data_IF_472001940664
#
_entry.id   IF_472001940664
#
_cell.length_a   1.000
_cell.length_b   1.000
_cell.length_c   1.000
_cell.angle_alpha   90.00
_cell.angle_beta   90.00
_cell.angle_gamma   90.00
#
_symmetry.space_group_name_H-M   'P 1'
#
loop_
_entity.id
_entity.type
_entity.pdbx_description
1 polymer ?
#
# COMPACT_ATOMS: atom_id res chain seq x y z
N UNK A 1 -16.83 -1.02 6.72
CA UNK A 1 -16.15 -1.67 7.05
C UNK A 1 -14.42 -1.94 7.16
N UNK A 2 -13.80 -1.87 7.72
CA UNK A 2 -12.38 -1.74 7.39
C UNK A 2 -11.39 -2.86 8.03
N UNK A 3 -10.60 -3.33 7.40
CA UNK A 3 -9.22 -4.10 6.94
C UNK A 3 -8.55 -3.94 8.45
N UNK A 4 -8.80 -5.17 9.59
CA UNK A 4 -7.46 -4.84 10.53
C UNK A 4 -6.12 -5.77 10.22
N UNK A 5 -6.77 -7.26 10.55
CA UNK A 5 -5.51 -8.38 10.17
C UNK A 5 -5.79 -9.63 9.27
N UNK A 6 -4.61 -10.48 9.34
CA UNK A 6 -4.82 -11.99 8.76
C UNK A 6 -4.93 -12.37 10.02
N UNK A 7 -5.30 -13.16 10.32
CA UNK A 7 -5.48 -14.78 11.37
C UNK A 7 -4.79 -15.95 10.10
N UNK A 8 -3.12 -15.76 10.73
CA UNK A 8 -2.77 -17.32 9.94
C UNK A 8 -3.17 -18.84 10.46
N UNK A 9 -3.57 -18.88 11.60
CA UNK A 9 -4.28 -19.99 11.78
C UNK A 9 -5.31 -20.82 11.19
N UNK A 10 -6.20 -19.55 10.73
CA UNK A 10 -7.75 -19.64 9.95
C UNK A 10 -7.55 -19.45 8.54
N UNK A 11 -6.41 -18.86 8.25
CA UNK A 11 -6.12 -18.54 6.62
C UNK A 11 -7.25 -17.45 5.85
N UNK A 12 -7.51 -16.43 7.23
CA UNK A 12 -8.70 -15.63 7.22
C UNK A 12 -8.42 -14.26 7.18
N UNK A 13 -9.09 -13.52 6.87
CA UNK A 13 -8.79 -12.06 6.79
C UNK A 13 -10.29 -11.89 8.03
N UNK A 14 -9.57 -10.57 8.69
CA UNK A 14 -10.44 -9.92 9.86
C UNK A 14 -10.57 -8.61 9.52
N UNK A 15 -11.86 -8.27 9.42
CA UNK A 15 -12.59 -6.83 9.49
C UNK A 15 -13.64 -6.49 10.59
N UNK A 16 -13.04 -5.21 10.55
CA UNK A 16 -13.98 -4.47 11.91
C UNK A 16 -14.85 -2.97 11.28
N UNK A 17 -15.92 -3.10 12.23
CA UNK A 17 -17.08 -1.62 12.10
C UNK A 17 -16.24 -0.25 12.03
N UNK A 18 -15.82 0.66 11.06
CA UNK A 18 -15.52 2.00 10.78
C UNK A 18 -15.65 2.53 11.93
N UNK A 19 -16.94 2.36 12.72
CA UNK A 19 -17.58 3.90 13.67
C UNK A 19 -16.67 3.13 15.20
N UNK A 20 -17.29 1.77 15.59
CA UNK A 20 -17.58 1.36 16.61
C UNK A 20 -15.68 0.62 17.34
N UNK A 21 -15.06 0.24 16.38
CA UNK A 21 -14.20 -0.51 16.54
C UNK A 21 -12.56 0.78 16.36
N UNK A 22 -12.27 0.81 17.78
CA UNK A 22 -11.11 1.44 17.84
C UNK A 22 -9.82 0.99 16.75
N UNK A 23 -9.60 -0.07 16.53
CA UNK A 23 -8.12 -0.10 15.72
C UNK A 23 -8.67 0.20 14.44
N UNK A 24 -9.97 -0.08 13.78
CA UNK A 24 -10.27 0.30 12.69
C UNK A 24 -10.00 1.44 12.36
N UNK A 25 -10.73 2.52 13.10
CA UNK A 25 -10.53 4.23 12.94
C UNK A 25 -9.18 4.56 13.08
N UNK A 26 -8.05 4.00 14.08
CA UNK A 26 -6.48 4.46 14.20
C UNK A 26 -6.32 4.36 12.50
N UNK A 27 -6.66 2.91 11.93
CA UNK A 27 -6.09 2.39 10.75
C UNK A 27 -6.89 3.32 9.03
N UNK A 28 -8.18 3.68 9.63
CA UNK A 28 -8.54 5.24 8.76
C UNK A 28 -7.71 5.66 9.02
N UNK A 29 -7.04 6.50 9.93
CA UNK A 29 -6.12 7.53 10.57
C UNK A 29 -5.17 7.96 9.30
N UNK A 30 -4.27 6.76 10.02
CA UNK A 30 -2.94 6.76 9.66
C UNK A 30 -3.06 5.96 8.07
N UNK A 31 -4.39 6.05 7.52
CA UNK A 31 -4.26 5.56 5.97
C UNK A 31 -5.00 6.82 5.10
N UNK A 32 -5.05 8.07 5.54
CA UNK A 32 -5.68 9.45 5.26
C UNK A 32 -6.84 9.37 4.65
N UNK A 33 -7.94 8.30 5.40
CA UNK A 33 -8.93 8.37 5.17
C UNK A 33 -10.10 8.82 5.67
N UNK A 34 -11.06 8.90 5.38
CA UNK A 34 -11.99 9.98 6.11
C UNK A 34 -12.84 8.54 7.16
N UNK A 35 -12.56 9.46 8.50
CA UNK A 35 -12.77 8.93 9.68
C UNK A 35 -14.11 9.18 10.16
N UNK A 36 -15.38 8.56 10.32
CA UNK A 36 -16.68 8.39 10.96
C UNK A 36 -16.52 9.34 12.03
N UNK A 37 -17.02 10.90 11.95
CA UNK A 37 -16.97 11.60 13.00
C UNK A 37 -17.79 10.95 14.25
N UNK A 38 -18.72 10.20 14.23
CA UNK A 38 -19.79 9.73 14.85
C UNK A 38 -19.43 8.50 15.77
N UNK A 39 -19.03 8.24 17.24
CA UNK A 39 -18.81 7.48 18.03
C UNK A 39 -19.95 6.88 18.65
N UNK A 40 -21.19 6.92 18.15
CA UNK A 40 -22.12 5.80 18.12
C UNK A 40 -22.99 5.58 17.22
N UNK A 41 -23.00 4.20 16.75
CA UNK A 41 -23.86 3.91 15.42
C UNK A 41 -25.00 3.53 15.67
N UNK A 42 -26.00 4.28 14.48
CA UNK A 42 -27.30 4.17 14.29
C UNK A 42 -27.67 3.18 14.01
N UNK A 43 -26.79 2.19 13.44
CA UNK A 43 -27.33 0.68 12.77
C UNK A 43 -26.62 -0.49 14.04
N UNK A 44 -26.08 0.38 15.41
CA UNK A 44 -25.68 -1.02 16.15
C UNK A 44 -26.91 -1.85 16.37
N UNK A 45 -28.20 -1.51 17.17
CA UNK A 45 -29.01 -2.63 17.13
C UNK A 45 -29.51 -3.40 16.20
N UNK A 46 -29.35 -3.26 14.86
CA UNK A 46 -29.42 -4.12 13.87
C UNK A 46 -27.84 -5.38 13.36
N UNK A 47 -27.11 -4.33 13.12
CA UNK A 47 -25.65 -5.18 13.41
C UNK A 47 -24.68 -5.85 14.36
N UNK A 48 -24.95 -4.94 15.75
CA UNK A 48 -24.18 -5.49 16.93
C UNK A 48 -24.72 -5.02 18.27
N UNK A 49 -25.70 -5.52 18.24
CA UNK A 49 -26.57 -5.20 19.20
C UNK A 49 -25.64 -5.84 20.96
N UNK A 50 -25.31 -6.71 20.98
CA UNK A 50 -24.65 -7.26 22.09
C UNK A 50 -22.75 -6.38 21.95
N UNK A 51 -22.43 -6.31 21.08
CA UNK A 51 -21.24 -5.71 21.01
C UNK A 51 -20.83 -4.13 20.77
N UNK A 52 -19.46 -3.91 22.02
CA UNK A 52 -19.44 -2.24 21.92
C UNK A 52 -18.68 -1.95 20.88
N UNK A 53 -17.74 -2.96 20.79
CA UNK A 53 -17.19 -3.00 19.58
C UNK A 53 -17.43 -3.02 17.94
N UNK A 54 -18.36 -2.95 18.02
CA UNK A 54 -18.79 -3.58 16.44
C UNK A 54 -18.99 -4.93 16.45
N UNK A 55 -19.57 -4.94 14.94
CA UNK A 55 -19.54 -6.49 14.22
C UNK A 55 -17.81 -6.64 13.64
N UNK A 56 -17.64 -7.76 14.17
CA UNK A 56 -16.03 -8.26 13.35
C UNK A 56 -16.45 -8.84 12.57
N UNK A 57 -16.02 -9.57 11.25
CA UNK A 57 -16.21 -10.41 10.21
C UNK A 57 -15.17 -10.89 9.85
N UNK A 58 -14.94 -12.12 9.96
CA UNK A 58 -13.90 -13.37 9.35
C UNK A 58 -13.89 -13.56 8.27
N UNK A 59 -13.66 -13.74 6.90
CA UNK A 59 -14.06 -13.94 5.89
C UNK A 59 -11.98 -14.93 5.38
N UNK A 60 -12.37 -16.43 4.97
CA UNK A 60 -11.57 -17.28 4.78
C UNK A 60 -11.15 -16.51 3.60
N UNK A 61 -9.64 -16.76 3.54
CA UNK A 61 -8.79 -16.27 2.25
C UNK A 61 -9.34 -17.06 0.47
N UNK A 62 -9.90 -18.25 0.73
CA UNK A 62 -10.53 -18.95 -0.22
C UNK A 62 -12.03 -18.02 -1.05
N UNK A 63 -12.64 -17.20 -0.27
CA UNK A 63 -13.46 -16.14 -0.15
C UNK A 63 -13.12 -14.78 -1.49
N UNK A 64 -12.43 -14.44 -0.99
CA UNK A 64 -11.27 -13.27 -1.17
C UNK A 64 -9.75 -13.65 -2.12
N UNK A 65 -10.22 -14.56 -2.86
CA UNK A 65 -9.33 -14.77 -3.67
C UNK A 65 -8.65 -14.21 -4.51
N UNK A 66 -8.98 -13.21 -5.40
CA UNK A 66 -8.77 -11.81 -5.93
C UNK A 66 -7.46 -11.07 -5.16
N UNK A 67 -7.30 -11.32 -4.16
CA UNK A 67 -6.54 -10.04 -2.89
C UNK A 67 -5.53 -10.78 -2.32
N UNK A 68 -4.34 -10.22 -3.10
CA UNK A 68 -3.07 -10.37 -2.72
C UNK A 68 -3.18 -10.62 -0.98
N UNK A 69 -3.02 -12.28 -0.56
CA UNK A 69 -2.66 -12.48 1.00
C UNK A 69 -1.00 -11.93 1.43
N UNK A 70 0.06 -11.53 0.85
CA UNK A 70 1.28 -11.15 1.30
C UNK A 70 1.43 -9.71 1.13
N UNK A 71 0.14 -8.86 -0.19
CA UNK A 71 0.51 -7.17 0.21
C UNK A 71 -0.88 -7.12 -0.79
N UNK A 72 -2.03 -7.62 0.79
CA UNK A 72 -3.70 -6.87 0.49
C UNK A 72 -3.45 -5.29 -0.08
N UNK A 73 -5.21 -5.51 -0.96
CA UNK A 73 -5.01 -4.26 -1.44
C UNK A 73 -5.09 -2.99 -1.02
N UNK A 74 -6.08 -3.33 -0.05
CA UNK A 74 -6.67 -2.88 1.68
C UNK A 74 -5.76 -2.17 2.18
N UNK A 75 -4.77 -2.81 2.47
CA UNK A 75 -3.62 -2.77 3.80
C UNK A 75 -3.05 -1.61 3.61
N UNK A 76 -2.41 -1.00 5.20
CA UNK A 76 -1.95 0.30 4.77
C UNK A 76 -0.73 -0.23 4.04
N UNK A 77 0.59 -1.03 4.55
CA UNK A 77 1.71 -1.34 3.54
C UNK A 77 1.13 -1.34 2.38
N UNK A 78 0.30 -1.98 1.56
CA UNK A 78 0.01 -1.73 0.09
C UNK A 78 -0.39 -0.35 -0.58
N UNK A 79 -0.97 0.22 -0.01
CA UNK A 79 -1.06 1.77 -0.11
C UNK A 79 0.16 2.96 -0.15
N UNK A 80 1.25 2.28 1.13
CA UNK A 80 2.48 3.14 1.41
C UNK A 80 3.07 2.73 0.24
N UNK A 81 3.58 1.57 -0.24
CA UNK A 81 4.53 1.08 -1.23
C UNK A 81 3.49 0.95 -2.98
N UNK A 82 2.64 1.31 -2.87
CA UNK A 82 1.57 1.87 -4.29
C UNK A 82 2.07 3.45 -4.02
N UNK A 83 2.00 4.21 -3.34
CA UNK A 83 2.51 5.69 -3.15
C UNK A 83 3.98 5.99 -3.74
N UNK A 84 4.65 4.67 -3.46
CA UNK A 84 5.80 5.08 -3.81
C UNK A 84 6.45 4.38 -5.15
N UNK A 85 4.93 4.12 -5.93
CA UNK A 85 5.34 3.53 -7.20
C UNK A 85 5.72 4.88 -8.10
N UNK A 86 4.98 5.75 -7.77
CA UNK A 86 4.87 7.53 -8.71
C UNK A 86 6.54 7.87 -8.29
N UNK A 87 6.85 7.63 -7.76
CA UNK A 87 8.03 8.26 -7.01
C UNK A 87 9.30 7.59 -8.03
N UNK A 88 9.19 5.85 -8.40
CA UNK A 88 9.48 5.22 -9.11
C UNK A 88 9.42 5.05 -10.97
N UNK A 89 8.22 5.45 -11.30
CA UNK A 89 7.86 5.50 -12.38
C UNK A 89 8.47 7.08 -12.99
N UNK A 90 8.18 8.31 -11.94
CA UNK A 90 8.72 9.33 -12.11
C UNK A 90 10.63 9.04 -12.61
N UNK A 91 10.97 8.77 -11.53
CA UNK A 91 12.72 8.57 -11.56
C UNK A 91 12.61 7.65 -13.23
N UNK A 92 12.19 6.67 -13.47
CA UNK A 92 12.36 5.96 -14.84
C UNK A 92 12.29 7.03 -16.00
N UNK A 93 11.25 8.33 -15.91
CA UNK A 93 10.82 8.54 -16.55
C UNK A 93 12.08 9.93 -17.15
N UNK A 94 12.34 10.62 -15.45
CA UNK A 94 13.91 11.47 -15.36
C UNK A 94 14.99 10.86 -16.32
N UNK A 95 14.98 9.26 -16.24
CA UNK A 95 16.01 8.67 -16.29
C UNK A 95 16.64 8.65 -18.26
N UNK A 96 15.09 8.47 -18.77
CA UNK A 96 14.54 8.50 -20.32
C UNK A 96 14.42 9.43 -21.32
N UNK A 97 13.85 10.89 -20.23
CA UNK A 97 13.85 11.87 -20.66
C UNK A 97 15.08 12.98 -20.98
N UNK A 98 15.52 13.40 -19.35
CA UNK A 98 16.22 14.19 -19.06
C UNK A 98 17.80 13.72 -19.03
N UNK A 99 18.14 12.66 -18.63
CA UNK A 99 19.36 11.75 -19.48
C UNK A 99 19.76 10.77 -20.56
N UNK A 100 18.79 11.77 -21.20
CA UNK A 100 18.03 10.69 -22.84
C UNK A 100 18.75 9.44 -23.10
N UNK A 101 18.58 8.72 -22.24
CA UNK A 101 18.73 7.23 -22.42
C UNK A 101 17.59 6.68 -23.55
N UNK A 102 16.82 7.15 -23.92
CA UNK A 102 15.89 6.47 -25.29
C UNK A 102 16.78 6.98 -26.22
N UNK A 103 17.95 7.59 -26.19
CA UNK A 103 18.68 8.28 -27.45
C UNK A 103 19.91 7.84 -27.61
N UNK A 104 20.76 6.64 -26.41
CA UNK A 104 21.30 6.17 -26.63
C UNK A 104 21.36 4.73 -27.79
N UNK A 105 22.15 5.11 -29.39
CA UNK A 105 21.98 4.57 -30.28
C UNK A 105 22.95 4.30 -30.62
N UNK A 106 24.30 4.51 -30.49
CA UNK A 106 25.28 4.28 -31.21
C UNK A 106 26.60 3.83 -30.43
N UNK A 107 26.32 2.92 -29.39
CA UNK A 107 27.30 2.46 -28.14
C UNK A 107 26.62 0.53 -28.16
N UNK A 108 27.17 -0.23 -28.72
CA UNK A 108 27.25 -1.85 -28.85
C UNK A 108 26.02 -2.00 -27.62
N UNK A 109 24.80 -2.78 -27.80
CA UNK A 109 24.24 -3.36 -26.79
C UNK A 109 24.74 -3.04 -24.96
N UNK A 110 25.99 -4.05 -24.88
CA UNK A 110 26.40 -4.15 -23.75
C UNK A 110 26.53 -3.41 -23.52
N UNK A 111 27.43 -2.41 -24.13
CA UNK A 111 28.00 -0.94 -23.53
C UNK A 111 26.93 0.30 -23.03
N UNK A 112 25.52 -0.22 -23.66
CA UNK A 112 24.17 0.92 -23.21
C UNK A 112 23.81 -0.03 -22.37
N UNK A 113 23.89 -0.90 -22.31
CA UNK A 113 23.44 -1.69 -21.09
C UNK A 113 24.18 -1.44 -19.26
N UNK A 114 25.43 -1.29 -19.67
CA UNK A 114 26.38 -0.97 -18.43
C UNK A 114 26.62 0.26 -18.49
N UNK A 115 25.75 1.29 -19.02
CA UNK A 115 26.01 2.65 -18.91
C UNK A 115 24.30 3.05 -18.10
N UNK A 116 23.05 1.98 -18.83
CA UNK A 116 21.85 1.92 -18.09
C UNK A 116 22.19 1.86 -16.47
N UNK A 117 22.76 0.87 -16.30
CA UNK A 117 22.92 -0.03 -15.11
C UNK A 117 23.58 1.02 -13.70
N UNK A 118 24.62 1.52 -14.66
CA UNK A 118 25.83 2.65 -13.93
C UNK A 118 24.69 3.83 -13.01
N UNK A 119 23.90 4.39 -13.91
CA UNK A 119 22.93 5.42 -13.83
C UNK A 119 22.04 4.94 -12.74
N UNK A 120 21.43 3.58 -12.69
CA UNK A 120 20.46 2.94 -12.03
C UNK A 120 21.13 2.96 -10.79
N UNK A 121 22.29 2.91 -10.50
CA UNK A 121 22.36 2.60 -9.39
C UNK A 121 23.32 3.93 -8.15
N UNK A 122 23.32 4.62 -9.50
CA UNK A 122 23.58 6.32 -8.89
C UNK A 122 22.67 6.64 -8.30
N UNK A 123 21.21 7.18 -9.39
CA UNK A 123 20.19 6.96 -8.71
C UNK A 123 19.36 6.18 -7.41
N UNK A 124 19.91 5.38 -7.30
CA UNK A 124 19.58 4.33 -6.57
C UNK A 124 20.57 4.79 -4.79
N UNK A 125 21.70 5.10 -5.03
CA UNK A 125 22.65 5.74 -4.10
C UNK A 125 21.88 7.51 -3.75
N UNK A 126 21.77 7.95 -4.81
CA UNK A 126 21.42 9.68 -4.38
C UNK A 126 19.82 9.92 -3.77
N UNK A 127 18.98 8.33 -4.27
CA UNK A 127 17.60 8.89 -3.77
C UNK A 127 17.91 8.19 -2.00
N UNK A 128 18.72 7.46 -1.59
CA UNK A 128 18.70 6.97 -0.42
C UNK A 128 19.74 8.50 0.67
N UNK A 129 20.18 8.80 -0.48
CA UNK A 129 21.42 9.92 0.28
C UNK A 129 20.34 10.94 0.74
N UNK A 130 19.54 11.43 -0.22
CA UNK A 130 18.41 12.23 -0.03
C UNK A 130 16.83 12.32 0.59
N UNK A 131 17.09 10.39 1.08
CA UNK A 131 15.47 10.11 1.64
C UNK A 131 14.51 10.58 0.61
N UNK A 132 14.92 10.58 -0.28
CA UNK A 132 13.86 10.67 -1.94
C UNK A 132 12.98 8.99 -1.57
N UNK A 133 13.54 8.22 -0.92
CA UNK A 133 12.83 7.03 -0.88
C UNK A 133 11.93 7.07 0.76
N UNK A 134 12.23 7.76 1.39
CA UNK A 134 11.22 7.52 2.46
C UNK A 134 10.64 6.84 3.39
N UNK A 135 11.67 6.34 4.45
CA UNK A 135 10.84 6.21 5.80
C UNK A 135 11.09 7.03 6.12
#
# INVERSE_FOLDING_TARGET
MVFLSKDYNMDAYIFGCPVLNEEARRKLEHMGMEVPSQRECERKEECSPISEIGRIYRVKREVLSQIDWDNPQFSYRFKLVHSLRTKIERLFSRMKERFKMKHVYKRGIDKIRGHILKFMNLMHILANLTGTYGV
#
